data_IF_606390201040
#
_entry.id   IF_606390201040
#
_cell.length_a   1.000
_cell.length_b   1.000
_cell.length_c   1.000
_cell.angle_alpha   90.00
_cell.angle_beta   90.00
_cell.angle_gamma   90.00
#
_symmetry.space_group_name_H-M   'P 1'
#
loop_
_entity.id
_entity.type
_entity.pdbx_description
1 polymer ?
#
# COMPACT_ATOMS: atom_id res chain seq x y z
N UNK A 1 14.76 18.27 4.33
CA UNK A 1 14.65 18.08 2.69
C UNK A 1 15.08 17.05 1.99
N UNK A 2 14.11 16.56 1.26
CA UNK A 2 14.78 15.15 0.25
C UNK A 2 14.14 15.23 -0.91
N UNK A 3 15.46 14.90 -2.14
CA UNK A 3 15.02 14.76 -2.99
C UNK A 3 15.24 13.24 -4.01
N UNK A 4 14.49 12.54 -4.61
CA UNK A 4 14.22 11.30 -5.44
C UNK A 4 14.04 11.54 -6.44
N UNK A 5 15.08 10.99 -7.53
CA UNK A 5 14.54 11.05 -8.79
C UNK A 5 14.48 9.75 -9.68
N UNK A 6 13.94 9.44 -10.58
CA UNK A 6 13.97 8.36 -10.81
C UNK A 6 13.50 8.33 -12.65
N UNK A 7 14.05 7.24 -13.11
CA UNK A 7 14.19 7.14 -14.74
C UNK A 7 12.62 7.34 -15.08
N UNK A 8 11.33 7.20 -14.40
CA UNK A 8 9.96 7.35 -14.64
C UNK A 8 9.41 7.98 -12.96
N UNK A 9 9.16 8.99 -13.73
CA UNK A 9 7.41 9.71 -12.07
C UNK A 9 6.68 9.98 -12.61
N UNK A 10 5.89 9.29 -12.03
CA UNK A 10 4.65 9.05 -12.34
C UNK A 10 4.17 10.00 -10.67
N UNK A 11 3.49 11.22 -11.51
CA UNK A 11 2.51 11.87 -10.36
C UNK A 11 1.38 12.62 -11.51
N UNK A 12 0.75 12.55 -12.44
CA UNK A 12 -0.25 12.59 -12.98
C UNK A 12 -1.25 12.28 -13.33
N UNK A 13 -2.28 12.23 -12.96
CA UNK A 13 -3.73 11.59 -12.93
C UNK A 13 -3.68 10.71 -14.56
N UNK A 14 -3.42 11.01 -15.55
CA UNK A 14 -3.49 10.46 -17.10
C UNK A 14 -2.14 9.00 -16.62
N UNK A 15 -1.71 8.90 -15.86
CA UNK A 15 -0.56 8.18 -15.91
C UNK A 15 0.64 8.26 -16.62
N UNK A 16 0.60 9.83 -17.12
CA UNK A 16 1.80 9.78 -18.36
C UNK A 16 3.30 10.19 -17.48
N UNK A 17 4.32 8.99 -17.46
CA UNK A 17 5.61 9.18 -16.64
C UNK A 17 5.98 10.62 -17.13
N UNK A 18 6.86 11.05 -16.59
CA UNK A 18 7.94 12.19 -16.40
C UNK A 18 9.46 11.72 -16.42
N UNK A 19 9.99 11.41 -17.89
CA UNK A 19 11.29 11.02 -17.86
C UNK A 19 12.14 11.27 -17.12
N UNK A 20 13.06 10.61 -16.18
CA UNK A 20 14.12 11.30 -15.44
C UNK A 20 13.72 12.07 -14.79
N UNK A 21 12.66 12.42 -14.01
CA UNK A 21 11.85 12.95 -13.02
C UNK A 21 12.00 12.36 -11.58
N UNK A 22 11.96 13.89 -11.04
CA UNK A 22 12.62 14.04 -9.69
C UNK A 22 11.04 14.50 -8.78
N UNK A 23 11.23 14.23 -7.50
CA UNK A 23 10.26 14.74 -6.56
C UNK A 23 11.24 15.44 -5.35
N UNK A 24 10.04 16.06 -4.54
CA UNK A 24 10.99 17.44 -3.71
C UNK A 24 10.08 16.83 -2.67
N UNK A 25 10.48 16.09 -1.53
CA UNK A 25 9.91 16.30 0.08
C UNK A 25 10.15 17.44 1.30
N UNK A 26 9.58 17.95 1.49
CA UNK A 26 10.04 18.75 3.01
C UNK A 26 10.00 17.26 4.25
N UNK A 27 10.66 17.72 5.30
CA UNK A 27 11.15 17.07 6.22
C UNK A 27 9.88 16.14 7.26
N UNK A 28 8.82 16.54 6.82
CA UNK A 28 7.29 15.44 6.61
C UNK A 28 7.19 14.45 5.74
N UNK A 29 7.57 14.79 4.63
CA UNK A 29 7.72 13.71 3.40
C UNK A 29 6.80 14.55 2.94
N UNK A 30 5.90 15.99 2.91
CA UNK A 30 5.13 16.53 1.86
C UNK A 30 5.99 16.96 0.57
N UNK A 31 5.20 16.31 -0.70
CA UNK A 31 5.53 16.84 -1.71
C UNK A 31 5.30 18.50 -2.32
N UNK A 32 6.80 19.23 -2.08
CA UNK A 32 6.90 20.52 -2.22
C UNK A 32 6.90 20.92 -3.94
N UNK A 33 7.77 19.70 -4.56
CA UNK A 33 7.98 19.70 -6.01
C UNK A 33 7.80 19.01 -6.78
N UNK A 34 8.10 18.92 -8.49
CA UNK A 34 8.27 17.70 -9.34
C UNK A 34 8.36 18.45 -10.45
N UNK A 35 9.31 17.58 -11.18
CA UNK A 35 9.53 18.23 -12.72
C UNK A 35 10.84 16.97 -13.54
N UNK A 36 11.42 17.49 -14.43
CA UNK A 36 12.90 17.08 -14.96
C UNK A 36 14.07 16.95 -14.05
N UNK A 37 14.68 16.19 -13.77
CA UNK A 37 15.88 15.46 -12.85
C UNK A 37 17.03 16.86 -13.58
N UNK A 38 16.71 17.43 -14.63
CA UNK A 38 17.96 18.44 -15.16
C UNK A 38 17.66 19.60 -14.66
N UNK A 39 16.55 19.56 -14.35
CA UNK A 39 16.15 20.88 -13.93
C UNK A 39 16.65 21.75 -11.88
N UNK A 40 17.06 20.21 -11.56
CA UNK A 40 17.85 20.35 -10.22
C UNK A 40 19.39 20.06 -10.05
N UNK A 41 20.46 21.39 -10.12
CA UNK A 41 21.81 21.22 -9.88
C UNK A 41 22.31 20.46 -8.26
N UNK A 42 21.26 20.08 -7.26
CA UNK A 42 21.56 19.95 -6.10
C UNK A 42 21.46 18.16 -6.09
N UNK A 43 21.78 17.36 -4.47
CA UNK A 43 22.17 16.34 -4.63
C UNK A 43 20.75 15.60 -4.53
N UNK A 44 20.28 14.74 -5.05
CA UNK A 44 19.25 13.48 -5.19
C UNK A 44 19.70 11.95 -5.28
N UNK A 45 19.02 11.23 -4.48
CA UNK A 45 19.04 9.89 -4.49
C UNK A 45 18.58 9.52 -5.75
N UNK A 46 18.73 8.74 -6.82
CA UNK A 46 18.35 8.26 -7.61
C UNK A 46 17.81 6.71 -8.17
N UNK A 47 17.27 6.27 -8.69
CA UNK A 47 16.85 4.75 -9.05
C UNK A 47 16.26 4.76 -10.35
N UNK A 48 17.42 3.55 -11.06
CA UNK A 48 16.49 3.17 -12.21
C UNK A 48 15.60 2.63 -12.00
N UNK A 49 14.19 3.41 -12.08
CA UNK A 49 12.84 2.51 -12.00
C UNK A 49 11.63 3.15 -12.07
N UNK A 50 10.88 3.17 -11.62
CA UNK A 50 9.77 4.10 -11.29
C UNK A 50 9.58 4.55 -9.99
N UNK A 51 9.18 6.14 -9.71
CA UNK A 51 8.77 6.14 -8.85
C UNK A 51 6.95 6.49 -8.81
N UNK A 52 6.42 5.73 -8.31
CA UNK A 52 5.10 5.67 -8.16
C UNK A 52 4.16 6.56 -6.56
N UNK A 53 3.20 7.32 -6.67
CA UNK A 53 2.54 7.26 -5.43
C UNK A 53 2.27 5.63 -4.97
N UNK A 54 2.12 5.81 -3.62
CA UNK A 54 1.55 4.82 -2.45
C UNK A 54 0.27 4.06 -3.29
N UNK A 55 -0.08 2.90 -2.99
CA UNK A 55 -1.23 2.35 -3.77
C UNK A 55 -2.07 2.43 -2.94
N UNK A 56 -3.20 2.59 -2.82
CA UNK A 56 -4.78 2.39 -1.94
C UNK A 56 -5.47 1.14 -2.40
N UNK A 57 -5.38 0.40 -1.23
CA UNK A 57 -6.14 -0.47 -1.31
C UNK A 57 -7.54 -0.23 -1.35
N UNK A 58 -8.56 -0.10 -1.77
CA UNK A 58 -10.43 0.34 -2.23
C UNK A 58 -10.68 -0.39 -1.20
N UNK A 59 -10.89 -2.01 -1.00
CA UNK A 59 -11.74 -2.76 -0.31
C UNK A 59 -10.59 -3.71 0.34
N UNK A 60 -11.22 -4.16 2.11
CA UNK A 60 -10.04 -4.97 2.39
C UNK A 60 -11.04 -5.34 3.64
N UNK A 61 -11.04 -6.48 4.07
CA UNK A 61 -11.12 -6.85 5.58
C UNK A 61 -10.50 -7.96 6.11
N UNK A 62 -9.64 -6.64 7.04
CA UNK A 62 -8.13 -7.32 7.74
C UNK A 62 -8.86 -8.01 8.98
N UNK A 63 -10.23 -7.74 9.71
CA UNK A 63 -10.75 -8.67 10.56
C UNK A 63 -10.62 -10.25 9.80
N UNK A 64 -10.43 -10.61 8.77
CA UNK A 64 -10.34 -11.51 8.42
C UNK A 64 -8.85 -12.41 8.36
N UNK A 65 -8.22 -11.68 8.54
CA UNK A 65 -6.55 -11.92 8.68
C UNK A 65 -6.32 -13.48 9.20
N UNK A 66 -7.00 -13.52 10.42
CA UNK A 66 -6.78 -14.32 11.48
C UNK A 66 -7.54 -15.97 11.00
N UNK A 67 -8.38 -16.19 9.97
CA UNK A 67 -8.78 -16.87 9.49
C UNK A 67 -8.04 -17.18 8.17
N UNK A 68 -6.65 -16.92 7.29
CA UNK A 68 -6.08 -17.16 6.91
C UNK A 68 -6.15 -18.57 6.55
N UNK A 69 -5.98 -19.18 5.73
CA UNK A 69 -5.68 -20.60 5.13
C UNK A 69 -6.61 -21.68 5.68
N UNK A 70 -7.81 -21.26 6.41
CA UNK A 70 -8.93 -21.97 6.92
C UNK A 70 -9.99 -22.15 6.39
N UNK A 71 -10.27 -21.30 5.22
CA UNK A 71 -11.47 -21.60 4.15
C UNK A 71 -11.62 -22.86 3.52
N UNK A 72 -12.37 -23.62 3.49
CA UNK A 72 -12.74 -24.42 2.52
C UNK A 72 -12.92 -23.70 0.78
N UNK A 73 -12.41 -24.32 0.25
CA UNK A 73 -12.46 -23.69 -1.53
C UNK A 73 -13.94 -24.24 -2.24
N UNK A 74 -14.17 -23.71 -3.24
CA UNK A 74 -15.35 -23.97 -3.75
C UNK A 74 -16.76 -23.89 -3.84
N UNK A 75 -17.04 -23.13 -2.23
CA UNK A 75 -17.99 -23.09 -1.08
C UNK A 75 -19.30 -21.78 -2.17
N UNK A 76 -18.82 -21.31 -2.71
CA UNK A 76 -19.01 -20.12 -3.44
C UNK A 76 -19.53 -18.97 -2.27
N UNK A 77 -20.25 -17.51 -2.22
CA UNK A 77 -20.73 -16.70 -1.70
C UNK A 77 -21.07 -17.02 -0.52
N UNK A 78 -22.52 -18.09 -0.20
CA UNK A 78 -23.11 -18.28 0.71
C UNK A 78 -21.80 -19.23 1.85
N UNK A 79 -21.66 -20.29 1.23
CA UNK A 79 -20.55 -20.88 1.81
C UNK A 79 -19.41 -20.32 2.60
N UNK A 80 -18.92 -19.51 1.83
CA UNK A 80 -18.41 -18.77 2.29
C UNK A 80 -18.41 -17.28 3.81
N UNK A 81 -19.34 -16.69 3.46
CA UNK A 81 -20.03 -16.32 5.13
C UNK A 81 -20.49 -17.39 5.54
N UNK A 82 -21.27 -18.69 5.49
CA UNK A 82 -21.09 -19.67 6.70
C UNK A 82 -19.98 -20.04 7.18
N UNK A 83 -18.67 -20.49 6.84
CA UNK A 83 -17.37 -20.06 7.20
C UNK A 83 -17.12 -18.78 7.82
N UNK A 84 -17.56 -18.00 7.55
CA UNK A 84 -16.76 -16.79 8.34
C UNK A 84 -17.44 -16.86 9.85
N UNK A 85 -18.55 -17.04 9.96
CA UNK A 85 -19.68 -17.38 11.08
C UNK A 85 -19.21 -18.64 11.79
N UNK A 86 -18.11 -19.95 11.26
CA UNK A 86 -17.86 -20.66 11.98
C UNK A 86 -16.36 -20.64 12.44
N UNK A 87 -15.56 -19.73 11.67
CA UNK A 87 -14.37 -19.27 12.33
C UNK A 87 -14.24 -18.27 13.20
N UNK A 88 -15.53 -17.37 13.32
CA UNK A 88 -15.72 -15.69 13.89
C UNK A 88 -14.52 -16.11 15.46
N UNK A 89 -14.87 -17.15 16.23
CA UNK A 89 -14.77 -17.12 17.34
C UNK A 89 -13.60 -18.18 17.75
N UNK A 90 -13.10 -18.89 16.71
CA UNK A 90 -11.93 -19.79 16.69
C UNK A 90 -10.36 -19.19 16.99
N UNK A 91 -10.38 -17.66 16.74
CA UNK A 91 -9.45 -16.82 17.44
C UNK A 91 -9.37 -16.04 18.55
N UNK A 92 -8.57 -15.59 19.84
CA UNK A 92 -9.05 -14.61 20.48
C UNK A 92 -8.82 -13.05 20.34
N UNK A 93 -9.23 -12.75 20.81
CA UNK A 93 -9.55 -10.79 20.39
C UNK A 93 -7.81 -10.40 20.10
N UNK A 94 -7.04 -10.42 20.76
CA UNK A 94 -5.53 -10.38 21.34
C UNK A 94 -5.10 -11.20 19.90
N UNK A 95 -5.07 -12.08 19.27
CA UNK A 95 -4.68 -12.92 18.16
C UNK A 95 -5.19 -12.16 16.93
N UNK A 96 -6.53 -11.74 16.80
CA UNK A 96 -6.80 -11.02 15.84
C UNK A 96 -6.17 -9.84 15.68
N UNK A 97 -6.20 -8.75 16.82
CA UNK A 97 -5.26 -7.61 16.59
C UNK A 97 -3.67 -7.83 16.08
N UNK A 98 -3.08 -9.01 17.18
CA UNK A 98 -1.78 -9.66 16.46
C UNK A 98 -1.73 -9.63 14.41
N UNK A 99 -2.23 -10.35 14.27
CA UNK A 99 -2.80 -11.02 12.75
C UNK A 99 -3.11 -9.29 11.91
N UNK A 100 -4.18 -8.54 12.80
CA UNK A 100 -4.15 -7.43 11.66
C UNK A 100 -2.54 -6.62 11.46
N UNK A 101 -2.04 -6.26 12.76
CA UNK A 101 -1.16 -5.38 12.72
C UNK A 101 -0.37 -6.01 12.14
N UNK A 102 -0.09 -7.17 11.79
CA UNK A 102 0.98 -8.07 11.01
C UNK A 102 0.91 -7.33 9.45
N UNK A 103 -0.59 -7.84 9.22
CA UNK A 103 -1.08 -7.47 7.67
C UNK A 103 -0.77 -5.89 7.46
N UNK A 104 -1.46 -5.01 8.45
CA UNK A 104 -1.36 -3.73 7.96
C UNK A 104 0.38 -3.59 7.54
N UNK A 105 1.00 -3.72 8.50
CA UNK A 105 2.58 -3.34 8.32
C UNK A 105 3.26 -4.56 6.92
N UNK A 106 3.12 -5.90 6.84
CA UNK A 106 2.84 -6.14 5.56
C UNK A 106 2.87 -5.53 4.23
N UNK A 107 1.61 -4.81 4.13
CA UNK A 107 0.88 -3.82 3.01
C UNK A 107 1.52 -2.83 3.23
N UNK A 108 1.93 -2.31 4.00
CA UNK A 108 2.76 -0.95 4.37
C UNK A 108 3.51 -1.19 3.50
N UNK A 109 4.65 -2.07 4.09
CA UNK A 109 6.06 -2.35 3.57
C UNK A 109 5.92 -2.87 1.86
N UNK A 110 4.80 -2.96 1.11
CA UNK A 110 4.72 -3.45 0.08
C UNK A 110 3.73 -2.16 -0.88
N UNK A 111 4.12 -0.81 -0.12
CA UNK A 111 3.63 0.07 -0.96
C UNK A 111 2.45 0.24 -0.58
N UNK A 112 1.71 -0.67 0.08
CA UNK A 112 0.47 0.24 0.77
C UNK A 112 0.13 1.60 1.52
N UNK A 113 -0.33 2.44 1.06
CA UNK A 113 -0.24 4.17 1.87
C UNK A 113 -1.52 4.23 2.58
N UNK A 114 -2.41 3.54 1.89
CA UNK A 114 -3.59 3.93 2.62
C UNK A 114 -4.66 2.50 2.28
N UNK A 115 -5.87 2.34 3.15
CA UNK A 115 -6.88 0.99 2.98
C UNK A 115 -8.03 1.46 2.92
N UNK A 116 -9.43 1.10 2.69
CA UNK A 116 -10.53 0.99 3.19
C UNK A 116 -10.93 -0.23 3.26
N UNK A 117 -11.17 -0.17 5.17
CA UNK A 117 -11.49 -1.64 5.67
C UNK A 117 -12.94 -1.76 5.80
N UNK A 118 -13.66 -2.62 5.66
CA UNK A 118 -15.22 -2.47 6.11
C UNK A 118 -15.15 -3.73 6.84
N UNK A 119 -15.61 -3.69 7.99
CA UNK A 119 -15.46 -4.50 9.28
C UNK A 119 -16.81 -4.18 9.66
#
# INVERSE_FOLDING_TARGET
MKRIAAKYLYVNADFTPIHDGFVELDDNGVVLKTGKSEDISSEKEYYDGAVVPGFVNAHCHLELSSMRGKFRKGTGMAGFIDQINELRDSTTHEQKLEEISYWMKTLWNRGVSAMADIS
#
